data_IF_224400762560
#
_entry.id   IF_224400762560
#
_cell.length_a   1.000
_cell.length_b   1.000
_cell.length_c   1.000
_cell.angle_alpha   90.00
_cell.angle_beta   90.00
_cell.angle_gamma   90.00
#
_symmetry.space_group_name_H-M   'P 1'
#
loop_
_entity.id
_entity.type
_entity.pdbx_description
1 polymer ?
#
# COMPACT_ATOMS: atom_id res chain seq x y z
N UNK A 1 7.14 6.06 -5.82
CA UNK A 1 6.67 5.67 -7.61
C UNK A 1 5.37 4.23 -7.12
N UNK A 2 4.04 5.13 -7.65
CA UNK A 2 2.73 4.08 -7.70
C UNK A 2 3.02 3.21 -8.65
N UNK A 3 3.02 1.74 -9.08
CA UNK A 3 3.19 0.77 -9.51
C UNK A 3 1.58 0.69 -10.57
N UNK A 4 0.47 0.53 -9.74
CA UNK A 4 -0.89 1.25 -9.85
C UNK A 4 -1.59 1.54 -9.36
N UNK A 5 -2.67 2.61 -10.03
CA UNK A 5 -3.65 2.94 -9.10
C UNK A 5 -5.14 2.66 -9.77
N UNK A 6 -6.09 2.81 -8.92
CA UNK A 6 -7.14 2.06 -9.81
C UNK A 6 -8.62 3.24 -8.66
N UNK A 7 -9.35 3.49 -9.48
CA UNK A 7 -9.81 4.63 -8.66
C UNK A 7 -11.74 3.92 -9.26
N UNK A 8 -12.00 3.90 -8.16
CA UNK A 8 -13.75 3.26 -8.04
C UNK A 8 -14.67 4.47 -7.56
N UNK A 9 -15.75 4.31 -7.56
CA UNK A 9 -16.81 5.07 -7.05
C UNK A 9 -16.32 5.13 -5.68
N UNK A 10 -16.41 4.14 -5.00
CA UNK A 10 -16.02 3.93 -3.41
C UNK A 10 -14.69 4.62 -2.59
N UNK A 11 -14.01 4.22 -3.89
CA UNK A 11 -12.10 3.40 -3.17
C UNK A 11 -11.38 4.04 -4.13
N UNK A 12 -10.24 3.63 -3.91
CA UNK A 12 -8.96 4.28 -4.59
C UNK A 12 -7.81 2.91 -4.01
N UNK A 13 -7.59 2.19 -4.63
CA UNK A 13 -6.95 1.19 -4.85
C UNK A 13 -5.20 1.35 -5.44
N UNK A 14 -4.06 1.57 -4.02
CA UNK A 14 -2.89 1.62 -4.55
C UNK A 14 -1.76 0.12 -4.25
N UNK A 15 -1.23 -0.02 -5.57
CA UNK A 15 -1.08 -1.17 -5.13
C UNK A 15 0.60 -0.94 -6.03
N UNK A 16 1.72 -1.62 -5.02
CA UNK A 16 2.61 -1.37 -5.59
C UNK A 16 3.62 -3.01 -5.46
N UNK A 17 4.52 -3.00 -7.35
CA UNK A 17 4.84 -4.60 -6.83
C UNK A 17 5.99 -4.55 -5.98
N UNK A 18 6.47 -5.41 -5.49
CA UNK A 18 7.75 -5.89 -4.84
C UNK A 18 8.51 -7.01 -4.96
N UNK A 19 9.73 -6.89 -5.68
CA UNK A 19 10.10 -8.81 -5.49
C UNK A 19 11.42 -9.31 -4.61
N UNK A 20 10.89 -8.89 -3.67
CA UNK A 20 11.88 -9.64 -2.44
C UNK A 20 11.84 -11.01 -2.40
N UNK A 21 12.85 -11.43 -1.97
CA UNK A 21 12.80 -12.99 -2.19
C UNK A 21 13.44 -13.59 -1.27
N UNK A 22 12.55 -14.31 -0.19
CA UNK A 22 11.53 -14.41 -0.29
C UNK A 22 10.63 -13.37 0.76
N UNK A 23 9.17 -13.57 0.10
CA UNK A 23 8.33 -12.26 0.56
C UNK A 23 7.84 -12.50 1.83
N UNK A 24 7.80 -11.10 2.51
CA UNK A 24 7.21 -11.43 4.11
C UNK A 24 5.83 -12.19 3.92
N UNK A 25 5.30 -12.69 4.85
CA UNK A 25 3.73 -13.43 5.05
C UNK A 25 3.02 -12.54 6.20
N UNK A 26 3.61 -11.37 6.87
CA UNK A 26 3.25 -10.74 7.63
C UNK A 26 3.27 -9.04 7.25
N UNK A 27 2.24 -8.00 7.28
CA UNK A 27 2.60 -6.76 6.85
C UNK A 27 3.36 -6.12 7.82
N UNK A 28 3.40 -6.58 9.30
CA UNK A 28 4.19 -5.99 10.08
C UNK A 28 5.90 -6.38 9.57
N UNK A 29 6.19 -7.39 9.06
CA UNK A 29 7.90 -7.95 8.36
C UNK A 29 7.89 -7.06 7.10
N UNK A 30 7.00 -6.42 6.64
CA UNK A 30 7.42 -5.43 5.02
C UNK A 30 8.36 -4.33 5.93
N UNK A 31 9.49 -4.28 5.15
CA UNK A 31 10.10 -3.37 4.97
C UNK A 31 10.46 -1.86 5.44
N UNK A 32 10.19 -1.30 6.63
CA UNK A 32 9.91 -0.21 7.00
C UNK A 32 10.01 1.23 5.64
N UNK A 33 10.69 1.32 5.15
CA UNK A 33 11.01 1.86 3.84
C UNK A 33 9.94 2.09 3.04
N UNK A 34 9.25 0.39 2.69
CA UNK A 34 8.12 0.43 2.07
C UNK A 34 6.85 0.59 2.40
N UNK A 35 6.48 0.48 3.89
CA UNK A 35 5.73 1.12 4.30
C UNK A 35 5.48 2.41 4.59
N UNK A 36 6.46 3.26 4.41
CA UNK A 36 6.76 4.22 4.80
C UNK A 36 6.44 5.47 3.24
N UNK A 37 7.14 4.99 2.70
CA UNK A 37 6.11 5.24 1.31
C UNK A 37 4.97 4.88 0.53
N UNK A 38 3.91 3.81 1.08
CA UNK A 38 3.07 3.57 1.02
C UNK A 38 2.06 4.63 1.95
N UNK A 39 2.62 4.84 2.82
CA UNK A 39 1.72 5.64 3.91
C UNK A 39 1.65 7.39 3.19
N UNK A 40 2.96 7.21 2.50
CA UNK A 40 3.17 9.10 2.07
C UNK A 40 2.02 8.86 0.55
N UNK A 41 2.22 7.88 0.03
CA UNK A 41 1.20 7.84 -1.38
C UNK A 41 0.00 8.05 -0.99
N UNK A 42 -0.58 7.36 0.04
CA UNK A 42 -1.99 7.19 1.35
C UNK A 42 -2.33 8.35 1.36
N UNK A 43 -1.65 9.19 2.03
CA UNK A 43 -1.84 10.58 2.56
C UNK A 43 -1.90 11.40 0.81
N UNK A 44 -1.11 11.86 0.05
CA UNK A 44 -1.49 12.33 -1.00
C UNK A 44 -2.64 11.88 -1.75
N UNK A 45 -3.00 10.66 -1.84
CA UNK A 45 -3.94 10.43 -2.67
C UNK A 45 -5.29 10.70 -1.69
N UNK A 46 -5.29 10.84 -0.29
CA UNK A 46 -6.15 10.99 0.40
C UNK A 46 -6.76 12.91 0.20
N UNK A 47 -5.99 13.62 -0.14
CA UNK A 47 -6.33 14.83 -0.48
C UNK A 47 -6.77 15.15 -1.44
N UNK A 48 -6.80 14.08 -2.56
CA UNK A 48 -7.34 14.29 -3.78
C UNK A 48 -8.73 13.40 -4.01
N UNK A 49 -8.65 12.74 -3.11
CA UNK A 49 -9.89 12.09 -2.93
C UNK A 49 -10.56 11.92 -1.67
N UNK A 50 -11.17 12.91 -0.87
CA UNK A 50 -11.49 12.90 0.23
C UNK A 50 -12.51 12.49 0.86
N UNK A 51 -12.95 11.91 -0.08
CA UNK A 51 -14.53 11.36 0.26
C UNK A 51 -14.43 9.22 -0.16
N UNK A 52 -13.19 8.97 -0.44
CA UNK A 52 -13.30 7.62 -0.73
C UNK A 52 -12.65 6.80 0.03
N UNK A 53 -12.34 5.52 0.43
CA UNK A 53 -11.87 4.74 0.73
C UNK A 53 -10.29 4.56 0.56
N UNK A 54 -8.90 4.85 1.33
CA UNK A 54 -8.08 4.48 0.34
C UNK A 54 -7.47 2.88 1.07
N UNK A 55 -7.34 2.05 -0.02
CA UNK A 55 -6.70 0.55 0.07
C UNK A 55 -5.23 0.10 -0.51
N UNK A 56 -4.55 0.21 0.09
CA UNK A 56 -3.10 0.12 -0.38
C UNK A 56 -2.77 -1.66 0.12
N UNK A 57 -1.89 -2.08 -1.49
CA UNK A 57 -1.62 -3.13 -1.07
C UNK A 57 -0.20 -3.28 -1.92
N UNK A 58 0.61 -4.57 -1.15
CA UNK A 58 1.32 -4.80 -2.27
C UNK A 58 1.43 -6.13 -2.95
N UNK A 59 2.01 -6.40 -4.49
CA UNK A 59 2.01 -7.29 -4.90
C UNK A 59 3.77 -7.95 -5.33
N UNK A 60 3.34 -9.38 -4.03
CA UNK A 60 5.05 -9.59 -4.29
C UNK A 60 4.93 -10.38 -5.66
N UNK A 61 5.62 -10.51 -6.47
CA UNK A 61 6.02 -11.33 -7.82
C UNK A 61 6.44 -12.46 -7.63
N UNK A 62 7.27 -13.13 -6.73
CA UNK A 62 8.02 -14.34 -6.51
C UNK A 62 6.61 -14.94 -5.75
N UNK A 63 6.17 -15.79 -6.30
CA UNK A 63 4.80 -16.81 -6.08
C UNK A 63 3.76 -15.78 -6.12
N UNK A 64 3.30 -15.42 -7.15
CA UNK A 64 2.31 -13.79 -6.93
C UNK A 64 1.26 -14.08 -5.94
N UNK A 65 1.45 -13.02 -4.54
CA UNK A 65 0.51 -12.78 -3.71
C UNK A 65 0.56 -11.54 -3.58
N UNK A 66 -0.83 -11.23 -3.40
CA UNK A 66 -1.47 -9.83 -3.15
C UNK A 66 -1.61 -9.30 -1.32
N UNK A 67 -0.58 -8.65 -0.78
CA UNK A 67 -1.06 -8.16 0.44
C UNK A 67 -1.41 -6.90 0.71
N UNK A 68 -2.63 -6.68 1.31
CA UNK A 68 -3.37 -5.59 1.44
C UNK A 68 -2.62 -5.26 2.83
N UNK A 69 -2.20 -4.03 3.03
CA UNK A 69 -1.87 -3.02 4.45
C UNK A 69 -2.49 -2.35 5.24
N UNK A 70 -3.14 -3.08 6.60
CA UNK A 70 -3.48 -2.89 7.45
C UNK A 70 -4.02 -1.19 7.96
N UNK A 71 -4.67 -0.40 8.23
CA UNK A 71 -4.52 0.94 8.06
C UNK A 71 -3.85 1.47 9.54
N UNK A 72 -3.51 0.51 10.50
CA UNK A 72 -3.00 0.22 11.79
C UNK A 72 -1.73 0.70 11.33
N UNK A 73 -0.92 -0.31 10.13
CA UNK A 73 -0.06 -0.44 10.05
C UNK A 73 0.75 1.02 9.13
N UNK A 74 -0.15 1.61 8.58
CA UNK A 74 -0.24 2.77 7.58
C UNK A 74 0.01 3.74 8.47
N UNK A 75 -0.84 3.99 10.06
CA UNK A 75 -1.08 5.34 10.22
C UNK A 75 0.29 5.55 11.22
N UNK A 76 0.54 4.22 12.05
CA UNK A 76 2.19 4.13 12.09
C UNK A 76 3.29 5.12 11.99
N UNK A 77 3.28 5.17 10.15
CA UNK A 77 3.91 5.93 9.46
C UNK A 77 3.73 6.87 8.94
N UNK A 78 2.77 7.06 9.14
CA UNK A 78 1.99 8.34 8.05
C UNK A 78 2.66 9.67 9.00
N UNK A 79 3.60 10.64 7.85
CA UNK A 79 4.10 11.90 8.66
C UNK A 79 3.05 13.21 9.56
#
# INVERSE_FOLDING_TARGET
>A
QVDRLCVTDEAVHIVDYKTNRPPPTDPADVAPIYLRQMAAYRAVVREIYPNKSIICALLWTDGPTLMTLPEAVLDHWEP
#
